data_IF_114766639576
#
_entry.id   IF_114766639576
#
_cell.length_a   1.000
_cell.length_b   1.000
_cell.length_c   1.000
_cell.angle_alpha   90.00
_cell.angle_beta   90.00
_cell.angle_gamma   90.00
#
_symmetry.space_group_name_H-M   'P 1'
#
loop_
_entity.id
_entity.type
_entity.pdbx_description
1 polymer ?
#
# COMPACT_ATOMS: atom_id res chain seq x y z
N UNK A 1 130.07 -13.77 -43.49
CA UNK A 1 128.77 -14.05 -44.33
C UNK A 1 127.89 -14.83 -43.34
N UNK A 2 127.97 -14.73 -41.73
CA UNK A 2 126.84 -14.79 -40.73
C UNK A 2 125.94 -13.50 -40.09
N UNK A 3 126.46 -12.62 -40.18
CA UNK A 3 125.85 -11.65 -39.62
C UNK A 3 124.57 -10.74 -39.96
N UNK A 4 124.88 -11.00 -41.61
CA UNK A 4 123.47 -10.65 -42.46
C UNK A 4 122.15 -11.23 -42.36
N UNK A 5 122.46 -12.86 -41.76
CA UNK A 5 121.40 -13.98 -41.73
C UNK A 5 120.54 -13.66 -40.14
N UNK A 6 121.60 -14.06 -39.23
CA UNK A 6 120.90 -12.81 -37.80
C UNK A 6 120.07 -11.86 -37.88
N UNK A 7 120.63 -10.66 -38.61
CA UNK A 7 119.72 -9.44 -38.54
C UNK A 7 118.17 -9.95 -39.75
N UNK A 8 118.32 -10.58 -40.40
CA UNK A 8 117.45 -10.59 -41.14
C UNK A 8 116.34 -11.53 -40.58
N UNK A 9 116.86 -12.82 -40.06
CA UNK A 9 116.40 -13.41 -38.95
C UNK A 9 115.47 -12.76 -37.56
N UNK A 10 116.16 -11.76 -36.90
CA UNK A 10 115.20 -11.11 -35.86
C UNK A 10 114.56 -9.94 -36.61
N UNK A 11 114.63 -9.29 -37.80
CA UNK A 11 113.63 -8.74 -38.31
C UNK A 11 112.61 -9.38 -38.82
N UNK A 12 112.42 -10.80 -39.49
CA UNK A 12 111.30 -11.38 -39.76
C UNK A 12 111.12 -12.19 -37.74
N UNK A 13 111.24 -12.45 -37.55
CA UNK A 13 110.67 -13.07 -36.03
C UNK A 13 109.76 -11.37 -35.18
N UNK A 14 110.48 -9.91 -35.44
CA UNK A 14 109.60 -8.95 -35.06
C UNK A 14 108.65 -8.36 -35.94
N UNK A 15 108.33 -8.75 -37.06
CA UNK A 15 107.25 -8.85 -38.16
C UNK A 15 106.18 -9.68 -37.77
N UNK A 16 106.62 -10.83 -37.52
CA UNK A 16 105.90 -11.80 -36.99
C UNK A 16 105.06 -11.93 -35.80
N UNK A 17 106.03 -11.32 -35.23
CA UNK A 17 105.47 -11.06 -33.02
C UNK A 17 104.27 -9.89 -34.04
N UNK A 18 104.54 -8.26 -34.37
CA UNK A 18 103.69 -7.82 -34.71
C UNK A 18 102.30 -8.35 -35.38
N UNK A 19 102.54 -9.15 -36.76
CA UNK A 19 101.21 -9.90 -37.53
C UNK A 19 100.79 -11.29 -36.43
N UNK A 20 101.29 -11.86 -35.59
CA UNK A 20 100.38 -12.43 -34.19
C UNK A 20 99.62 -11.58 -33.51
N UNK A 21 100.05 -10.23 -32.61
CA UNK A 21 99.91 -9.35 -31.88
C UNK A 21 98.48 -8.84 -32.97
N UNK A 22 98.43 -8.26 -33.95
CA UNK A 22 97.36 -8.10 -34.71
C UNK A 22 96.28 -9.18 -35.14
N UNK A 23 96.68 -10.45 -35.43
CA UNK A 23 95.59 -11.61 -35.42
C UNK A 23 95.40 -11.62 -34.02
N UNK A 24 95.76 -11.92 -32.67
CA UNK A 24 95.29 -11.51 -31.70
C UNK A 24 94.29 -10.55 -30.79
N UNK A 25 94.71 -9.25 -31.19
CA UNK A 25 93.63 -8.54 -31.55
C UNK A 25 92.43 -8.19 -32.09
N UNK A 26 92.63 -8.83 -33.36
CA UNK A 26 91.50 -9.21 -33.92
C UNK A 26 90.39 -9.79 -34.09
N UNK A 27 91.22 -11.26 -33.49
CA UNK A 27 90.49 -12.50 -32.59
C UNK A 27 89.62 -11.83 -31.10
N UNK A 28 89.98 -11.17 -30.62
CA UNK A 28 89.48 -10.39 -29.55
C UNK A 28 88.27 -9.54 -29.47
N UNK A 29 88.66 -9.02 -30.66
CA UNK A 29 87.37 -8.18 -31.35
C UNK A 29 85.73 -8.66 -32.02
N UNK A 30 86.48 -9.59 -32.87
CA UNK A 30 85.51 -10.20 -33.29
C UNK A 30 84.59 -10.82 -31.76
N UNK A 31 85.44 -12.02 -31.14
CA UNK A 31 84.88 -12.46 -30.18
C UNK A 31 83.54 -11.57 -29.27
N UNK A 32 84.36 -10.27 -29.18
CA UNK A 32 83.51 -9.32 -28.47
C UNK A 32 82.31 -8.91 -28.98
N UNK A 33 82.56 -8.52 -31.03
CA UNK A 33 81.41 -8.34 -31.76
C UNK A 33 80.27 -9.48 -31.33
N UNK A 34 81.01 -11.08 -31.44
CA UNK A 34 79.91 -11.75 -31.38
C UNK A 34 79.35 -11.59 -30.25
N UNK A 35 79.74 -11.71 -28.82
CA UNK A 35 78.69 -11.51 -28.25
C UNK A 35 77.83 -10.43 -28.02
N UNK A 36 78.75 -9.37 -28.30
CA UNK A 36 77.11 -8.20 -28.69
C UNK A 36 76.24 -8.62 -29.31
N UNK A 37 76.83 -9.34 -30.47
CA UNK A 37 75.36 -9.73 -31.68
C UNK A 37 74.72 -10.77 -30.82
N UNK A 38 75.10 -11.70 -29.92
CA UNK A 38 74.12 -12.88 -29.39
C UNK A 38 73.38 -12.16 -28.59
N UNK A 39 73.71 -11.19 -27.82
CA UNK A 39 73.01 -9.78 -26.76
C UNK A 39 71.47 -9.82 -27.72
N UNK A 40 72.30 -9.23 -29.06
CA UNK A 40 71.09 -8.10 -29.25
C UNK A 40 69.88 -9.25 -30.40
N UNK A 41 70.33 -10.12 -30.72
CA UNK A 41 69.26 -11.77 -30.76
C UNK A 41 68.25 -12.06 -30.23
N UNK A 42 69.27 -12.30 -28.82
CA UNK A 42 68.42 -12.59 -27.43
C UNK A 42 67.23 -11.05 -26.98
N UNK A 43 68.17 -10.00 -27.20
CA UNK A 43 66.75 -8.72 -27.57
C UNK A 43 65.75 -8.88 -28.28
N UNK A 44 66.32 -9.09 -29.35
CA UNK A 44 65.11 -8.75 -30.73
C UNK A 44 63.85 -10.44 -30.16
N UNK A 45 64.38 -11.63 -30.16
CA UNK A 45 63.85 -12.54 -29.98
C UNK A 45 62.46 -12.17 -28.60
N UNK A 46 63.33 -11.67 -27.76
CA UNK A 46 62.31 -11.45 -26.43
C UNK A 46 61.23 -10.01 -26.98
N UNK A 47 61.91 -9.21 -27.77
CA UNK A 47 61.20 -8.13 -28.12
C UNK A 47 59.98 -8.29 -29.18
N UNK A 48 59.85 -9.57 -30.08
CA UNK A 48 58.90 -10.05 -30.62
C UNK A 48 58.18 -11.06 -29.84
N UNK A 49 58.42 -11.84 -28.87
CA UNK A 49 57.64 -12.42 -28.29
C UNK A 49 56.42 -11.67 -27.36
N UNK A 50 57.25 -10.28 -27.03
CA UNK A 50 56.03 -9.71 -25.81
C UNK A 50 55.73 -9.04 -26.75
N UNK A 51 55.75 -8.87 -27.93
CA UNK A 51 54.90 -8.47 -29.21
C UNK A 51 54.08 -8.69 -29.33
N UNK A 52 54.24 -10.26 -29.61
CA UNK A 52 52.68 -11.09 -30.07
C UNK A 52 51.77 -10.88 -28.35
N UNK A 53 52.21 -11.11 -27.71
CA UNK A 53 51.98 -10.91 -26.26
C UNK A 53 50.63 -9.88 -25.92
N UNK A 54 51.28 -9.08 -26.37
CA UNK A 54 50.36 -7.66 -26.34
C UNK A 54 49.59 -7.59 -27.45
N UNK A 55 49.89 -8.17 -28.64
CA UNK A 55 48.45 -7.94 -29.89
C UNK A 55 48.24 -8.93 -29.76
N UNK A 56 47.92 -9.99 -28.97
CA UNK A 56 46.98 -10.99 -28.53
C UNK A 56 45.79 -10.24 -27.27
N UNK A 57 46.64 -9.65 -26.64
CA UNK A 57 45.85 -9.13 -25.74
C UNK A 57 44.94 -7.68 -26.25
N UNK A 58 45.64 -7.30 -26.67
CA UNK A 58 44.73 -6.40 -27.39
C UNK A 58 43.84 -6.39 -28.43
N UNK A 59 44.20 -7.72 -28.77
CA UNK A 59 42.95 -8.01 -29.84
C UNK A 59 41.59 -8.69 -28.94
N UNK A 60 42.11 -9.00 -28.07
CA UNK A 60 41.11 -9.90 -26.97
C UNK A 60 40.15 -8.33 -26.15
N UNK A 61 41.05 -7.60 -26.06
CA UNK A 61 40.61 -6.17 -25.65
C UNK A 61 39.70 -5.75 -26.56
N UNK A 62 40.31 -5.81 -27.73
CA UNK A 62 39.08 -5.00 -28.82
C UNK A 62 37.91 -5.82 -28.84
N UNK A 63 37.95 -7.05 -28.55
CA UNK A 63 36.63 -7.66 -28.63
C UNK A 63 35.59 -7.33 -27.62
N UNK A 64 36.14 -7.67 -26.18
CA UNK A 64 35.39 -6.88 -24.93
C UNK A 64 34.62 -5.46 -25.24
N UNK A 65 35.40 -4.57 -25.98
CA UNK A 65 34.73 -3.69 -26.29
C UNK A 65 34.02 -3.47 -27.04
N UNK A 66 33.94 -4.36 -28.33
CA UNK A 66 32.53 -4.05 -29.20
C UNK A 66 31.44 -5.18 -28.46
N UNK A 67 31.60 -6.33 -27.50
CA UNK A 67 30.78 -6.37 -26.75
C UNK A 67 29.84 -5.54 -25.99
N UNK A 68 30.58 -4.67 -25.22
CA UNK A 68 30.75 -4.01 -23.84
C UNK A 68 29.65 -2.96 -24.74
N UNK A 69 29.75 -2.17 -25.64
CA UNK A 69 29.39 -0.99 -26.98
C UNK A 69 28.18 -1.50 -27.51
N UNK A 70 27.87 -3.49 -27.69
CA UNK A 70 26.65 -3.62 -27.76
C UNK A 70 25.53 -3.61 -26.83
N UNK A 71 26.29 -4.32 -25.70
CA UNK A 71 25.22 -4.48 -24.17
C UNK A 71 24.44 -2.95 -23.89
N UNK A 72 25.57 -1.50 -23.96
CA UNK A 72 25.20 -0.57 -23.71
C UNK A 72 24.14 -0.38 -24.75
N UNK A 73 24.16 -0.71 -25.86
CA UNK A 73 23.16 0.21 -26.71
C UNK A 73 22.01 -0.80 -26.72
N UNK A 74 21.81 -1.90 -26.39
CA UNK A 74 20.70 -2.81 -25.57
C UNK A 74 20.25 -2.12 -24.98
N UNK A 75 20.96 -2.29 -23.58
CA UNK A 75 20.79 -1.13 -22.31
C UNK A 75 19.53 -0.12 -23.12
N UNK A 76 20.29 0.98 -23.71
CA UNK A 76 19.25 2.39 -23.74
C UNK A 76 18.71 2.01 -24.94
N UNK A 77 18.11 0.70 -25.96
CA UNK A 77 17.24 0.91 -26.96
C UNK A 77 15.63 0.56 -25.75
N UNK A 78 15.83 -0.62 -24.22
CA UNK A 78 15.05 -1.19 -23.57
C UNK A 78 14.59 -0.21 -22.85
N UNK A 79 15.87 0.79 -22.10
CA UNK A 79 15.49 1.92 -21.67
C UNK A 79 14.53 2.99 -22.26
N UNK A 80 14.59 3.71 -23.73
CA UNK A 80 13.81 4.41 -24.20
C UNK A 80 12.06 3.95 -24.32
N UNK A 81 12.14 2.72 -24.47
CA UNK A 81 10.66 1.61 -24.39
C UNK A 81 10.23 2.23 -23.27
N UNK A 82 10.77 1.55 -22.56
CA UNK A 82 10.73 2.27 -20.69
C UNK A 82 10.05 3.72 -20.77
N UNK A 83 10.98 4.43 -20.85
CA UNK A 83 10.46 6.03 -21.07
C UNK A 83 9.05 6.15 -21.99
N UNK A 84 9.16 5.63 -23.01
CA UNK A 84 7.83 5.59 -24.49
C UNK A 84 6.87 5.07 -23.43
N UNK A 85 6.92 4.00 -22.48
CA UNK A 85 5.25 3.73 -21.76
C UNK A 85 5.23 4.01 -20.74
N UNK A 86 6.54 4.84 -19.89
CA UNK A 86 6.28 5.44 -18.68
C UNK A 86 5.14 7.02 -19.15
N UNK A 87 5.88 7.84 -20.22
CA UNK A 87 4.71 9.21 -20.81
C UNK A 87 3.61 8.38 -20.84
N UNK A 88 3.44 7.98 -22.18
CA UNK A 88 2.27 7.07 -22.20
C UNK A 88 1.11 6.66 -20.98
N UNK A 89 1.38 6.10 -19.50
CA UNK A 89 0.84 6.01 -18.84
C UNK A 89 0.79 7.35 -17.81
N UNK A 90 1.57 7.96 -17.80
CA UNK A 90 1.56 9.41 -17.39
C UNK A 90 0.07 10.50 -18.20
N UNK A 91 0.39 10.27 -19.52
CA UNK A 91 -0.89 11.26 -19.87
C UNK A 91 -2.08 10.52 -19.84
N UNK A 92 -2.31 9.35 -19.70
CA UNK A 92 -3.71 8.31 -19.25
C UNK A 92 -3.99 9.17 -18.04
N UNK A 93 -3.26 8.73 -17.32
CA UNK A 93 -3.81 9.15 -15.42
C UNK A 93 -3.77 11.00 -15.53
N UNK A 94 -2.92 11.99 -16.31
CA UNK A 94 -3.75 13.14 -16.37
C UNK A 94 -4.69 13.02 -16.99
N UNK A 95 -5.39 12.24 -18.33
CA UNK A 95 -6.52 12.48 -18.36
C UNK A 95 -7.53 12.11 -17.66
N UNK A 96 -7.23 10.83 -17.19
CA UNK A 96 -7.83 10.58 -15.91
C UNK A 96 -8.75 11.29 -14.38
N UNK A 97 -7.46 12.02 -14.43
CA UNK A 97 -7.38 13.18 -13.20
C UNK A 97 -8.50 14.76 -13.71
N UNK A 98 -8.10 15.11 -15.13
CA UNK A 98 -9.05 15.79 -15.36
C UNK A 98 -10.62 15.58 -15.82
N UNK A 99 -10.82 14.34 -15.74
CA UNK A 99 -12.20 13.70 -16.19
C UNK A 99 -13.05 13.90 -14.58
N UNK A 100 -11.86 13.35 -13.75
CA UNK A 100 -12.67 12.85 -12.55
C UNK A 100 -12.50 14.71 -11.55
N UNK A 101 -11.90 15.42 -11.62
CA UNK A 101 -12.03 17.27 -11.09
C UNK A 101 -13.34 17.97 -11.44
N UNK A 102 -13.94 17.49 -12.91
CA UNK A 102 -14.95 17.64 -14.05
C UNK A 102 -15.84 17.17 -13.41
N UNK A 103 -15.94 15.69 -13.26
CA UNK A 103 -17.12 15.00 -12.35
C UNK A 103 -17.34 15.87 -10.85
N UNK A 104 -16.47 16.09 -10.66
CA UNK A 104 -16.05 16.14 -8.16
C UNK A 104 -16.88 17.75 -9.00
N UNK A 105 -16.53 18.76 -9.93
CA UNK A 105 -17.29 20.45 -9.92
C UNK A 105 -18.56 19.76 -10.25
N UNK A 106 -19.03 18.94 -10.90
CA UNK A 106 -20.90 18.83 -11.62
C UNK A 106 -21.43 18.59 -10.13
N UNK A 107 -20.56 17.71 -9.36
CA UNK A 107 -21.42 17.20 -8.51
C UNK A 107 -21.50 18.07 -7.23
N UNK A 108 -20.63 18.93 -6.90
CA UNK A 108 -21.08 20.11 -6.00
C UNK A 108 -21.79 20.62 -6.63
N UNK A 109 -21.43 21.10 -7.80
CA UNK A 109 -23.24 22.20 -8.77
C UNK A 109 -24.49 20.99 -8.05
N UNK A 110 -24.82 20.44 -8.47
CA UNK A 110 -25.54 19.39 -8.52
C UNK A 110 -26.24 19.12 -6.66
N UNK A 111 -25.39 19.10 -5.89
CA UNK A 111 -25.65 18.96 -4.17
C UNK A 111 -25.65 20.44 -3.94
N UNK A 112 -25.50 21.36 -4.28
CA UNK A 112 -25.83 22.76 -4.03
C UNK A 112 -27.23 22.83 -4.64
N UNK A 113 -27.72 22.17 -5.65
CA UNK A 113 -29.09 22.52 -6.13
C UNK A 113 -29.56 21.94 -5.19
N UNK A 114 -29.55 20.41 -4.97
CA UNK A 114 -30.28 19.65 -4.18
C UNK A 114 -31.04 20.25 -2.88
N UNK A 115 -29.51 20.95 -1.93
CA UNK A 115 -29.36 21.41 -0.61
C UNK A 115 -30.83 22.44 -0.83
N UNK A 116 -30.29 23.34 -2.34
CA UNK A 116 -31.43 24.81 -1.88
C UNK A 116 -32.83 24.36 -2.35
N UNK A 117 -32.84 23.28 -3.29
CA UNK A 117 -34.32 22.65 -3.13
C UNK A 117 -35.04 22.16 -2.01
N UNK A 118 -34.15 21.55 -1.08
CA UNK A 118 -34.50 20.90 0.05
C UNK A 118 -34.95 21.88 0.89
N UNK A 119 -33.75 23.23 0.95
CA UNK A 119 -34.68 24.17 1.92
C UNK A 119 -35.90 25.27 1.64
N UNK A 120 -36.33 24.92 0.35
CA UNK A 120 -37.69 25.80 0.02
C UNK A 120 -38.49 24.90 -0.11
N UNK A 121 -38.33 23.62 0.01
CA UNK A 121 -39.26 22.95 0.53
C UNK A 121 -39.57 22.52 2.38
N UNK A 122 -38.77 23.11 2.68
CA UNK A 122 -39.02 22.61 4.49
C UNK A 122 -39.64 24.05 4.74
N UNK A 123 -38.86 25.18 4.39
CA UNK A 123 -39.88 26.58 4.39
C UNK A 123 -41.20 26.43 3.94
N UNK A 124 -41.65 25.59 2.89
CA UNK A 124 -43.07 25.70 2.48
C UNK A 124 -44.23 24.55 3.69
N UNK A 125 -43.53 23.84 4.06
CA UNK A 125 -44.02 22.45 5.18
C UNK A 125 -44.17 23.37 6.46
N UNK A 126 -43.02 24.16 7.03
CA UNK A 126 -43.40 24.82 8.41
C UNK A 126 -44.57 25.71 7.78
N UNK A 127 -44.68 26.95 6.88
CA UNK A 127 -46.00 27.46 6.72
C UNK A 127 -47.07 26.71 6.83
N UNK A 128 -47.59 25.20 6.18
CA UNK A 128 -48.85 24.38 6.21
C UNK A 128 -48.50 24.21 7.66
N UNK A 129 -47.68 23.57 8.44
CA UNK A 129 -47.47 23.23 10.23
C UNK A 129 -48.38 24.35 10.29
N UNK A 130 -47.99 25.54 10.61
CA UNK A 130 -48.14 26.75 11.71
C UNK A 130 -49.90 26.91 10.98
N UNK A 131 -49.98 26.57 9.92
CA UNK A 131 -51.60 26.72 9.42
C UNK A 131 -52.23 25.58 9.90
N UNK A 132 -51.90 24.75 10.08
CA UNK A 132 -52.44 23.13 10.64
C UNK A 132 -52.72 23.37 12.44
N UNK A 133 -51.31 23.99 12.88
CA UNK A 133 -51.72 24.44 14.26
C UNK A 133 -52.48 25.29 14.73
N UNK A 134 -52.95 26.77 14.05
CA UNK A 134 -54.11 27.44 14.06
C UNK A 134 -55.15 26.73 13.72
N UNK A 135 -55.63 25.74 12.60
CA UNK A 135 -56.38 25.46 12.66
C UNK A 135 -57.25 24.31 13.77
N UNK A 136 -55.83 23.97 14.00
CA UNK A 136 -56.65 22.84 15.33
C UNK A 136 -56.88 23.49 16.34
N UNK A 137 -55.93 24.60 17.29
CA UNK A 137 -56.74 25.46 17.80
C UNK A 137 -57.71 25.98 17.51
N UNK A 138 -58.33 26.49 16.60
CA UNK A 138 -59.71 27.31 16.55
C UNK A 138 -61.01 25.77 16.29
N UNK A 139 -60.64 24.27 15.80
CA UNK A 139 -61.31 23.42 16.09
C UNK A 139 -61.54 22.78 17.78
N UNK A 140 -59.79 23.28 18.61
CA UNK A 140 -60.50 22.65 20.14
C UNK A 140 -61.28 23.99 20.51
N UNK A 141 -61.02 24.68 20.09
CA UNK A 141 -62.04 26.07 20.84
C UNK A 141 -63.57 25.55 20.56
N UNK A 142 -63.72 25.45 18.78
CA UNK A 142 -65.32 25.13 18.65
C UNK A 142 -65.57 23.78 19.33
N UNK A 143 -64.88 22.73 19.45
CA UNK A 143 -65.18 21.35 20.22
C UNK A 143 -65.47 21.90 21.94
N UNK A 144 -65.16 22.65 22.62
CA UNK A 144 -64.98 23.15 23.84
C UNK A 144 -66.76 24.10 23.86
N UNK A 145 -66.96 24.26 22.67
CA UNK A 145 -68.22 24.99 22.56
C UNK A 145 -68.89 24.20 22.26
N UNK A 146 -69.05 23.40 21.37
CA UNK A 146 -69.89 22.39 21.16
C UNK A 146 -70.27 21.53 22.33
N UNK A 147 -69.51 21.47 23.33
CA UNK A 147 -69.63 20.26 23.80
C UNK A 147 -70.42 20.71 25.14
N UNK A 148 -70.67 22.01 25.58
CA UNK A 148 -71.56 22.54 26.34
C UNK A 148 -72.80 22.77 25.93
N UNK A 149 -73.26 22.61 24.72
CA UNK A 149 -74.42 22.49 23.88
C UNK A 149 -74.80 21.13 23.48
N UNK A 150 -74.01 19.96 23.43
CA UNK A 150 -74.72 18.55 23.35
C UNK A 150 -75.23 17.87 24.58
N UNK A 151 -75.46 18.79 26.21
CA UNK A 151 -76.04 18.89 26.51
C UNK A 151 -77.72 18.43 26.56
N UNK A 152 -77.92 18.73 25.60
CA UNK A 152 -79.69 18.77 25.30
C UNK A 152 -79.83 18.13 23.48
N UNK A 153 -80.33 16.87 23.31
CA UNK A 153 -81.17 16.67 22.33
C UNK A 153 -80.46 16.12 21.41
N UNK A 154 -80.65 15.16 20.27
CA UNK A 154 -79.90 14.50 18.96
C UNK A 154 -80.86 15.11 17.64
N UNK A 155 -79.81 15.79 17.59
CA UNK A 155 -80.11 16.87 16.08
C UNK A 155 -79.90 16.64 14.85
N UNK A 156 -80.30 16.87 13.54
CA UNK A 156 -79.34 16.17 12.33
C UNK A 156 -78.44 17.08 11.92
N UNK A 157 -77.57 18.03 12.64
CA UNK A 157 -76.47 18.47 13.05
C UNK A 157 -75.38 17.58 13.00
N UNK A 158 -75.26 16.39 13.62
CA UNK A 158 -74.63 15.05 13.75
C UNK A 158 -74.34 14.68 12.50
N UNK A 159 -75.18 14.49 11.23
CA UNK A 159 -74.71 13.88 10.52
C UNK A 159 -74.25 15.14 9.36
N UNK A 160 -74.03 16.41 9.76
CA UNK A 160 -73.13 16.81 8.77
C UNK A 160 -71.70 17.19 9.78
N UNK A 161 -71.65 16.91 11.27
CA UNK A 161 -69.99 16.33 11.59
C UNK A 161 -69.80 15.18 11.22
N UNK A 162 -70.57 14.07 11.07
CA UNK A 162 -69.85 12.46 10.41
C UNK A 162 -69.47 12.93 8.85
N UNK A 163 -69.86 13.98 8.37
CA UNK A 163 -69.54 13.72 7.09
C UNK A 163 -67.78 14.72 7.04
N UNK A 164 -68.03 15.67 7.80
CA UNK A 164 -66.46 16.78 7.76
C UNK A 164 -65.39 15.79 8.55
N UNK A 165 -66.04 14.82 9.54
CA UNK A 165 -64.68 13.79 10.28
C UNK A 165 -64.48 13.05 8.66
N UNK A 166 -65.47 12.61 8.11
CA UNK A 166 -64.97 11.39 6.83
C UNK A 166 -64.24 12.62 5.90
N UNK A 167 -64.26 13.75 5.38
CA UNK A 167 -63.51 14.21 4.89
C UNK A 167 -62.36 14.17 5.69
N UNK A 168 -61.98 14.62 6.71
CA UNK A 168 -61.09 15.14 7.31
C UNK A 168 -59.69 13.93 7.22
N UNK A 169 -60.82 12.90 7.79
CA UNK A 169 -60.07 10.87 8.13
C UNK A 169 -59.73 10.94 6.02
N UNK A 170 -59.78 11.35 5.31
CA UNK A 170 -59.51 11.17 3.76
C UNK A 170 -58.21 11.96 3.36
N UNK A 171 -58.57 13.29 4.28
CA UNK A 171 -57.13 14.07 4.46
C UNK A 171 -55.92 13.75 4.62
N UNK A 172 -56.59 12.70 6.08
CA UNK A 172 -55.41 12.45 6.68
C UNK A 172 -54.17 11.45 6.45
N UNK A 173 -55.57 10.27 5.48
CA UNK A 173 -55.06 9.19 5.11
C UNK A 173 -54.28 9.72 3.30
N UNK A 174 -54.53 10.33 3.20
CA UNK A 174 -53.87 10.91 1.88
C UNK A 174 -52.46 12.06 2.29
N UNK A 175 -52.28 12.29 3.26
CA UNK A 175 -50.80 12.67 3.68
C UNK A 175 -50.77 11.49 4.49
N UNK A 176 -50.52 10.54 5.24
CA UNK A 176 -50.13 9.61 5.58
C UNK A 176 -49.34 8.90 3.99
N UNK A 177 -50.31 8.59 3.33
CA UNK A 177 -49.86 8.34 1.82
C UNK A 177 -48.52 8.87 1.48
N UNK A 178 -48.86 9.95 1.23
CA UNK A 178 -47.58 10.94 0.77
C UNK A 178 -46.25 10.94 1.89
N UNK A 179 -46.44 10.60 3.09
CA UNK A 179 -45.43 10.43 4.44
C UNK A 179 -45.00 8.80 3.74
N UNK A 180 -45.51 7.84 3.32
CA UNK A 180 -45.13 6.03 3.13
C UNK A 180 -44.01 6.46 2.10
N UNK A 181 -44.57 7.10 1.17
CA UNK A 181 -43.67 7.45 -0.39
C UNK A 181 -42.11 8.02 -0.07
N UNK A 182 -42.74 9.17 0.77
CA UNK A 182 -41.12 9.54 1.22
C UNK A 182 -39.89 8.77 1.91
N UNK A 183 -40.65 8.15 2.59
CA UNK A 183 -39.76 7.09 3.76
C UNK A 183 -39.55 5.96 2.60
N UNK A 184 -40.21 6.02 1.77
CA UNK A 184 -39.38 5.01 0.57
C UNK A 184 -38.60 5.62 -0.03
N UNK A 185 -38.64 6.67 -0.84
CA UNK A 185 -37.70 7.62 -1.45
C UNK A 185 -36.41 7.98 -0.91
N UNK A 186 -36.52 8.44 0.34
CA UNK A 186 -34.81 8.20 1.33
C UNK A 186 -34.54 7.02 1.95
N UNK A 187 -35.47 6.06 2.08
CA UNK A 187 -34.68 4.44 1.99
C UNK A 187 -34.24 4.32 1.48
N UNK A 188 -34.07 4.43 -0.14
CA UNK A 188 -33.60 4.45 -1.33
C UNK A 188 -32.80 5.01 -1.83
N UNK A 189 -32.41 6.48 -1.31
CA UNK A 189 -31.45 7.41 -1.12
C UNK A 189 -30.44 6.98 -0.61
N UNK A 190 -30.91 6.62 0.82
CA UNK A 190 -30.00 5.75 1.58
C UNK A 190 -28.84 4.79 1.21
N UNK A 191 -29.77 3.57 0.93
CA UNK A 191 -29.01 2.53 0.18
C UNK A 191 -28.43 3.00 -0.65
N UNK A 192 -28.57 3.52 -2.38
CA UNK A 192 -27.93 4.22 -2.72
C UNK A 192 -26.59 4.64 -2.16
N UNK A 193 -26.51 5.89 -1.35
CA UNK A 193 -25.36 6.78 -0.45
C UNK A 193 -24.49 5.89 0.15
N UNK A 194 -24.99 4.66 0.82
CA UNK A 194 -24.24 3.37 1.85
C UNK A 194 -24.00 2.59 0.94
N UNK A 195 -24.23 2.42 -0.39
CA UNK A 195 -23.40 1.84 -1.16
C UNK A 195 -22.28 2.14 -2.00
N UNK A 196 -22.50 3.55 -2.13
CA UNK A 196 -21.06 4.18 -2.87
C UNK A 196 -20.34 4.79 -1.95
N UNK A 197 -20.86 4.92 -0.50
CA UNK A 197 -19.29 5.08 0.33
C UNK A 197 -18.80 3.64 0.97
N UNK A 198 -19.92 2.65 0.82
CA UNK A 198 -18.74 0.91 0.82
C UNK A 198 -18.16 0.93 -0.32
N UNK A 199 -18.48 1.41 -1.47
CA UNK A 199 -17.57 0.98 -3.03
C UNK A 199 -16.40 1.68 -2.71
N UNK A 200 -16.66 3.47 -2.67
CA UNK A 200 -15.37 3.99 -2.64
C UNK A 200 -14.56 3.33 -1.02
N UNK A 201 -15.10 3.20 -0.36
CA UNK A 201 -14.41 2.03 0.73
C UNK A 201 -13.04 1.11 -0.10
N UNK A 202 -13.78 0.21 -0.57
CA UNK A 202 -13.10 -1.14 -0.89
C UNK A 202 -12.11 -0.65 -1.78
N UNK A 203 -12.43 0.31 -3.00
CA UNK A 203 -11.49 0.93 -4.05
C UNK A 203 -10.15 1.79 -3.13
N UNK A 204 -10.60 2.25 -2.19
CA UNK A 204 -9.03 2.27 -1.47
C UNK A 204 -8.44 1.47 -0.44
N UNK A 205 -9.24 0.32 -0.32
CA UNK A 205 -8.17 -0.47 0.47
C UNK A 205 -7.58 -1.46 -0.75
N UNK A 206 -8.33 -1.63 -1.70
CA UNK A 206 -7.15 -1.91 -2.89
C UNK A 206 -6.27 -1.21 -3.94
N UNK A 207 -6.49 0.08 -3.84
CA UNK A 207 -5.52 0.79 -4.97
C UNK A 207 -4.97 1.84 -4.40
N UNK A 208 -4.97 1.82 -2.80
CA UNK A 208 -4.60 2.50 -1.94
C UNK A 208 -3.64 1.83 -0.88
N UNK A 209 -3.40 0.44 -0.69
CA UNK A 209 -2.94 -0.51 0.18
C UNK A 209 -1.74 0.37 0.29
N UNK A 210 -0.55 0.32 -0.48
CA UNK A 210 0.57 0.65 0.14
C UNK A 210 0.98 1.88 0.66
N UNK A 211 -0.36 3.18 0.23
CA UNK A 211 -0.45 4.35 1.34
C UNK A 211 -0.72 4.81 2.33
N UNK A 212 -1.48 3.23 3.01
CA UNK A 212 -2.12 3.11 4.22
C UNK A 212 -1.54 2.17 5.05
N UNK A 213 0.01 1.49 4.25
CA UNK A 213 1.15 0.95 5.20
C UNK A 213 1.92 1.30 6.28
N UNK A 214 1.75 2.94 6.55
CA UNK A 214 2.19 3.89 6.96
C UNK A 214 1.44 3.54 8.28
N UNK A 215 2.26 3.00 9.50
CA UNK A 215 1.29 3.15 10.83
C UNK A 215 1.55 4.59 11.65
N UNK A 216 1.49 5.50 10.82
CA UNK A 216 1.50 7.05 11.12
C UNK A 216 -0.11 7.61 11.06
N UNK A 217 -0.94 7.59 12.05
CA UNK A 217 -2.18 8.00 11.72
C UNK A 217 -3.10 7.14 11.00
N UNK A 218 -3.34 7.12 9.93
CA UNK A 218 -4.81 6.15 9.30
C UNK A 218 -3.84 5.15 8.29
N UNK A 219 -4.21 3.84 8.59
CA UNK A 219 -3.65 2.97 7.89
C UNK A 219 -4.92 1.80 7.96
N UNK A 220 -4.35 0.54 7.49
CA UNK A 220 -5.25 -0.55 7.22
C UNK A 220 -4.96 -1.73 8.53
N UNK A 221 -6.00 -1.96 9.18
CA UNK A 221 -6.15 -2.73 10.27
C UNK A 221 -6.57 -4.02 9.74
N UNK A 222 -6.22 -5.20 10.14
CA UNK A 222 -6.86 -6.68 9.86
C UNK A 222 -7.70 -7.13 11.09
N UNK A 223 -8.81 -6.74 11.27
CA UNK A 223 -9.77 -6.96 12.24
C UNK A 223 -9.68 -8.92 12.65
N UNK A 224 -9.50 -9.21 13.37
CA UNK A 224 -9.75 -10.64 13.76
C UNK A 224 -7.92 -11.40 13.20
N UNK A 225 -7.51 -10.69 13.11
CA UNK A 225 -5.89 -11.08 13.20
C UNK A 225 -5.28 -11.19 14.39
N UNK A 226 -4.79 -12.58 14.87
CA UNK A 226 -3.70 -12.90 15.78
C UNK A 226 -2.88 -11.87 16.15
N UNK A 227 -2.09 -11.18 16.71
CA UNK A 227 -1.17 -10.48 17.77
C UNK A 227 -0.22 -12.04 17.83
N UNK A 228 0.72 -11.49 17.04
CA UNK A 228 1.97 -12.45 16.35
C UNK A 228 2.85 -12.05 18.00
N UNK A 229 2.67 -11.38 18.54
CA UNK A 229 4.02 -10.95 19.17
C UNK A 229 3.90 -11.51 20.84
N UNK A 230 2.83 -12.11 21.44
CA UNK A 230 3.19 -12.50 22.55
C UNK A 230 3.28 -13.91 22.22
N UNK A 231 3.13 -14.50 21.17
CA UNK A 231 3.80 -15.78 20.83
C UNK A 231 4.98 -16.07 20.65
N UNK A 232 5.15 -14.93 19.53
CA UNK A 232 6.98 -14.82 20.11
C UNK A 232 7.60 -14.68 20.87
N UNK A 233 7.20 -13.97 21.73
CA UNK A 233 7.99 -13.50 23.44
C UNK A 233 8.08 -14.80 24.07
N UNK A 234 6.70 -15.86 23.86
CA UNK A 234 6.58 -16.79 24.74
C UNK A 234 8.03 -18.29 23.96
N UNK A 235 7.31 -18.05 22.43
CA UNK A 235 8.49 -18.69 21.78
C UNK A 235 9.83 -19.04 21.77
N UNK A 236 10.51 -17.58 22.10
CA UNK A 236 11.95 -16.94 22.20
C UNK A 236 11.39 -17.72 23.75
N UNK A 237 11.33 -18.15 24.84
CA UNK A 237 12.22 -18.59 26.30
C UNK A 237 11.80 -20.12 25.93
N UNK A 238 10.63 -20.69 24.88
CA UNK A 238 10.98 -22.21 25.45
C UNK A 238 11.72 -22.67 24.02
N UNK A 239 11.90 -22.00 23.16
CA UNK A 239 12.70 -22.71 21.75
C UNK A 239 13.56 -21.74 20.97
N UNK A 240 14.63 -21.37 22.36
CA UNK A 240 15.63 -20.18 21.60
C UNK A 240 16.70 -20.59 20.27
N UNK A 241 16.34 -21.51 19.46
CA UNK A 241 17.00 -21.71 18.71
C UNK A 241 15.92 -21.72 17.42
N UNK A 242 14.55 -22.00 17.41
CA UNK A 242 13.52 -22.31 16.74
C UNK A 242 12.30 -21.39 16.47
N UNK A 243 12.69 -20.52 18.04
CA UNK A 243 11.33 -19.73 18.03
C UNK A 243 10.63 -19.13 17.09
N UNK A 244 11.45 -18.35 15.68
CA UNK A 244 10.58 -17.54 14.54
C UNK A 244 9.54 -18.74 14.30
N UNK A 245 10.44 -20.13 13.44
CA UNK A 245 9.79 -20.46 13.00
C UNK A 245 7.99 -21.42 13.55
N UNK A 246 8.64 -21.53 15.21
CA UNK A 246 7.57 -22.09 16.47
C UNK A 246 6.62 -20.94 16.55
N UNK A 247 6.68 -19.88 16.32
CA UNK A 247 5.95 -18.96 17.00
C UNK A 247 4.83 -18.50 15.60
N UNK A 248 5.26 -18.79 14.14
CA UNK A 248 4.56 -18.57 12.93
C UNK A 248 3.71 -19.84 13.18
N UNK A 249 4.45 -20.89 13.36
CA UNK A 249 3.32 -22.49 13.30
C UNK A 249 2.39 -22.10 14.13
N UNK A 250 2.29 -21.59 15.78
CA UNK A 250 1.43 -21.75 16.65
C UNK A 250 0.53 -20.29 16.19
N UNK A 251 0.53 -19.13 15.70
CA UNK A 251 -0.05 -18.46 15.51
C UNK A 251 -1.34 -18.40 14.33
N UNK A 252 -0.53 -19.24 13.48
CA UNK A 252 -1.28 -20.05 11.96
C UNK A 252 -2.31 -21.17 12.85
N UNK A 253 -1.88 -21.90 13.78
CA UNK A 253 -3.08 -22.46 14.45
C UNK A 253 -4.37 -22.05 14.94
N UNK A 254 -3.26 -21.16 15.95
CA UNK A 254 -4.58 -20.26 16.29
C UNK A 254 -5.51 -19.52 15.80
N UNK A 255 -5.18 -18.82 14.77
CA UNK A 255 -5.70 -18.09 13.57
C UNK A 255 -6.36 -19.10 13.14
N UNK A 256 -6.66 -20.67 12.60
CA UNK A 256 -7.21 -21.52 11.97
C UNK A 256 -8.42 -21.63 13.36
N UNK A 257 -7.91 -21.61 14.41
CA UNK A 257 -9.30 -21.68 15.48
C UNK A 257 -10.51 -20.81 15.52
N UNK A 258 -9.28 -19.67 15.92
CA UNK A 258 -10.64 -18.13 15.80
C UNK A 258 -11.20 -18.39 14.73
N UNK A 259 -10.88 -18.41 13.18
CA UNK A 259 -11.85 -18.48 11.93
C UNK A 259 -12.38 -19.79 11.89
N UNK A 260 -12.51 -20.83 13.04
CA UNK A 260 -13.43 -22.07 13.06
C UNK A 260 -15.03 -21.34 13.22
N UNK A 261 -15.69 -21.82 12.43
CA UNK A 261 -17.29 -21.01 12.94
C UNK A 261 -17.93 -22.44 13.79
N UNK A 262 -17.33 -23.41 14.10
CA UNK A 262 -18.16 -24.34 15.50
C UNK A 262 -17.34 -24.32 16.15
N UNK A 263 -16.30 -23.10 16.44
CA UNK A 263 -15.49 -22.93 18.06
C UNK A 263 -15.98 -21.78 18.27
N UNK A 264 -17.25 -21.62 19.03
CA UNK A 264 -17.38 -20.12 19.66
C UNK A 264 -17.39 -20.17 21.06
N UNK A 265 -16.49 -19.88 22.04
CA UNK A 265 -16.06 -19.80 23.22
C UNK A 265 -16.65 -18.01 23.79
N UNK A 266 -17.59 -18.30 23.74
CA UNK A 266 -18.76 -17.10 24.81
C UNK A 266 -19.43 -17.08 25.07
N UNK A 267 -20.03 -16.35 26.53
CA UNK A 267 -21.14 -16.53 27.25
C UNK A 267 -21.40 -15.06 26.90
N UNK A 268 -22.83 -15.44 27.88
CA UNK A 268 -23.85 -14.06 28.01
C UNK A 268 -23.84 -13.72 29.28
N UNK A 269 -23.22 -12.32 29.39
CA UNK A 269 -22.91 -11.79 30.89
C UNK A 269 -24.29 -10.47 30.99
N UNK A 270 -25.04 -10.03 32.13
CA UNK A 270 -25.41 -8.88 32.18
C UNK A 270 -24.25 -7.95 32.46
N UNK A 271 -24.31 -6.95 31.91
CA UNK A 271 -23.36 -5.54 32.18
C UNK A 271 -24.45 -4.35 31.52
N UNK A 272 -24.39 -3.62 32.92
CA UNK A 272 -25.45 -2.47 33.05
C UNK A 272 -27.01 -2.69 32.26
N UNK A 273 -27.50 -3.56 32.65
CA UNK A 273 -28.88 -3.73 32.35
C UNK A 273 -28.84 -4.48 30.72
N UNK A 274 -28.24 -4.20 30.07
CA UNK A 274 -27.62 -5.28 28.82
C UNK A 274 -27.13 -6.78 28.63
N UNK A 275 -27.56 -7.79 28.07
CA UNK A 275 -27.06 -8.78 28.34
C UNK A 275 -25.73 -8.27 26.91
N UNK A 276 -24.32 -8.83 27.26
CA UNK A 276 -23.28 -8.59 26.44
C UNK A 276 -22.99 -10.18 26.29
N UNK A 277 -22.00 -10.23 24.98
CA UNK A 277 -21.52 -11.52 25.18
C UNK A 277 -20.32 -11.54 25.30
N UNK A 278 -19.17 -12.20 25.97
CA UNK A 278 -17.69 -12.44 26.56
C UNK A 278 -17.12 -13.34 26.40
N UNK A 279 -15.86 -13.44 25.62
CA UNK A 279 -15.33 -14.29 25.68
C UNK A 279 -14.98 -15.34 27.00
N UNK A 280 -14.92 -16.69 27.20
CA UNK A 280 -15.56 -17.94 28.54
C UNK A 280 -14.32 -18.43 28.85
N UNK A 281 -13.34 -17.64 29.69
CA UNK A 281 -12.35 -17.76 30.13
C UNK A 281 -12.36 -19.60 30.65
N UNK A 282 -13.24 -20.20 30.52
CA UNK A 282 -13.57 -21.12 30.73
C UNK A 282 -13.53 -22.37 30.14
N UNK A 283 -13.56 -21.95 28.32
CA UNK A 283 -13.43 -22.47 27.36
C UNK A 283 -12.38 -23.30 27.49
N UNK A 284 -12.07 -24.50 26.94
CA UNK A 284 -11.45 -26.27 27.19
C UNK A 284 -10.12 -25.75 25.92
N UNK A 285 -10.33 -25.00 25.38
CA UNK A 285 -9.11 -24.89 24.43
C UNK A 285 -8.46 -23.92 25.17
N UNK A 286 -9.16 -22.36 24.94
CA UNK A 286 -8.63 -21.14 25.98
C UNK A 286 -7.58 -21.31 26.92
N UNK A 287 -8.20 -22.21 28.42
CA UNK A 287 -7.97 -22.87 29.47
C UNK A 287 -6.61 -23.54 28.80
N UNK A 288 -6.30 -24.26 27.94
CA UNK A 288 -5.05 -25.24 27.38
C UNK A 288 -4.06 -23.83 26.53
N UNK A 289 -4.46 -23.00 25.77
CA UNK A 289 -3.64 -22.26 25.50
C UNK A 289 -3.04 -21.14 26.50
N UNK A 290 -4.13 -20.81 27.24
CA UNK A 290 -3.51 -19.91 28.39
C UNK A 290 -2.31 -20.96 29.37
N UNK A 291 -2.04 -22.11 29.64
CA UNK A 291 -1.12 -22.99 30.41
C UNK A 291 -0.43 -23.01 29.77
N UNK A 292 -0.67 -23.23 28.39
CA UNK A 292 0.63 -23.36 27.33
C UNK A 292 1.55 -22.45 27.11
N UNK A 293 1.07 -21.07 26.65
CA UNK A 293 1.38 -20.07 26.19
C UNK A 293 1.66 -18.66 27.23
N UNK A 294 0.62 -18.69 28.05
CA UNK A 294 0.79 -17.97 29.06
C UNK A 294 -0.57 -17.06 29.12
N UNK A 295 -0.63 -15.39 29.83
CA UNK A 295 -1.97 -14.64 29.98
C UNK A 295 -2.13 -13.85 28.30
N UNK A 296 -0.43 -13.16 28.28
CA UNK A 296 -0.57 -11.99 26.91
C UNK A 296 -0.98 -13.12 25.49
N UNK A 297 -0.65 -14.50 25.65
CA UNK A 297 -1.60 -15.31 24.32
C UNK A 297 -2.72 -15.54 24.15
N UNK A 298 -3.34 -15.73 25.38
CA UNK A 298 -4.70 -16.03 26.15
C UNK A 298 -5.60 -14.86 25.81
N UNK A 299 -5.04 -13.55 25.90
CA UNK A 299 -5.43 -12.12 25.59
C UNK A 299 -4.86 -11.73 24.21
N UNK A 300 -4.44 -12.17 23.62
CA UNK A 300 -4.31 -11.79 22.47
C UNK A 300 -5.47 -12.82 20.92
N UNK A 301 -5.77 -13.56 21.73
CA UNK A 301 -6.38 -15.08 21.11
C UNK A 301 -8.41 -14.11 21.64
N UNK A 302 -7.90 -13.52 22.61
CA UNK A 302 -9.73 -13.19 22.98
C UNK A 302 -9.54 -11.99 22.05
N UNK A 303 -8.63 -10.96 22.51
CA UNK A 303 -8.95 -9.90 21.33
C UNK A 303 -9.55 -10.52 19.93
N UNK A 304 -8.89 -11.11 19.05
CA UNK A 304 -9.06 -11.71 17.98
C UNK A 304 -10.24 -11.92 17.54
N UNK A 305 -11.18 -12.89 18.82
CA UNK A 305 -12.23 -13.59 18.72
C UNK A 305 -13.35 -12.60 18.54
N UNK A 306 -12.90 -11.12 19.73
CA UNK A 306 -14.23 -10.10 19.96
C UNK A 306 -14.19 -9.45 18.36
N UNK A 307 -12.96 -9.44 17.76
CA UNK A 307 -12.96 -8.31 16.82
C UNK A 307 -13.88 -9.24 15.33
N UNK A 308 -13.34 -10.47 15.61
CA UNK A 308 -14.28 -11.51 14.56
C UNK A 308 -15.89 -11.27 14.71
N UNK A 309 -16.28 -11.13 15.60
CA UNK A 309 -17.80 -11.24 16.13
C UNK A 309 -18.63 -9.89 15.88
N UNK A 310 -17.41 -8.91 16.10
CA UNK A 310 -18.14 -7.58 15.60
C UNK A 310 -17.79 -7.19 14.14
N UNK A 311 -17.02 -7.85 13.90
CA UNK A 311 -16.49 -7.13 12.30
C UNK A 311 -17.07 -8.19 11.38
N UNK A 312 -17.29 -9.50 11.70
CA UNK A 312 -17.61 -11.10 10.98
C UNK A 312 -17.94 -12.11 11.38
N UNK A 313 -18.98 -12.09 12.23
CA UNK A 313 -19.39 -12.83 13.16
C UNK A 313 -19.78 -14.18 12.57
N UNK A 314 -20.54 -14.02 10.98
CA UNK A 314 -20.91 -14.71 10.31
C UNK A 314 -20.00 -16.09 9.42
N UNK A 315 -19.01 -14.99 8.78
CA UNK A 315 -17.60 -15.44 8.07
C UNK A 315 -16.43 -15.73 8.35
N UNK A 316 -16.42 -15.13 9.83
CA UNK A 316 -15.30 -15.28 10.59
C UNK A 316 -13.72 -15.53 9.81
N UNK A 317 -13.99 -15.07 8.96
CA UNK A 317 -12.67 -14.52 8.12
C UNK A 317 -12.12 -13.09 8.63
N UNK A 318 -11.03 -12.98 8.75
CA UNK A 318 -9.95 -11.47 8.57
C UNK A 318 -10.55 -10.69 7.49
N UNK A 319 -11.34 -9.33 8.21
CA UNK A 319 -11.65 -8.35 7.65
C UNK A 319 -10.60 -7.22 7.53
N UNK A 320 -10.39 -6.44 6.33
CA UNK A 320 -9.62 -5.29 6.24
C UNK A 320 -10.07 -4.12 6.54
N UNK A 321 -9.80 -3.15 7.14
CA UNK A 321 -10.77 -1.85 8.12
C UNK A 321 -9.70 -0.94 7.95
N UNK A 322 -10.31 0.38 7.36
CA UNK A 322 -9.33 1.54 7.32
C UNK A 322 -9.79 2.38 8.85
N UNK A 323 -8.62 2.15 9.62
CA UNK A 323 -8.23 2.56 10.67
C UNK A 323 -7.26 3.99 11.25
N UNK A 324 -8.04 4.66 11.83
CA UNK A 324 -7.55 5.56 12.47
C UNK A 324 -6.63 5.13 14.40
N UNK A 325 -5.68 5.02 13.76
CA UNK A 325 -4.81 4.59 15.10
C UNK A 325 -4.40 5.26 16.09
N UNK A 326 -4.44 6.92 15.59
CA UNK A 326 -4.55 8.12 17.00
C UNK A 326 -6.21 8.04 18.02
N UNK A 327 -7.03 7.65 17.42
CA UNK A 327 -8.61 7.61 18.01
C UNK A 327 -8.92 6.03 17.79
N UNK A 328 -8.03 5.67 17.86
CA UNK A 328 -8.70 3.81 18.25
C UNK A 328 -10.00 3.32 17.75
N UNK A 329 -10.16 3.58 16.47
CA UNK A 329 -11.53 3.29 15.95
C UNK A 329 -11.35 3.68 14.16
N UNK A 330 -12.73 2.72 13.99
CA UNK A 330 -12.50 2.91 12.22
C UNK A 330 -12.87 4.29 11.61
N UNK A 331 -11.97 4.38 10.69
CA UNK A 331 -11.56 5.97 10.19
C UNK A 331 -12.86 6.30 9.47
N UNK A 332 -12.93 7.59 8.96
CA UNK A 332 -14.38 8.14 8.26
C UNK A 332 -13.56 8.92 7.01
N UNK A 333 -14.07 8.62 5.87
CA UNK A 333 -13.85 8.43 4.67
C UNK A 333 -13.52 9.49 4.20
N UNK A 334 -13.76 10.85 5.62
CA UNK A 334 -13.29 12.59 5.63
C UNK A 334 -11.99 12.74 5.87
N UNK A 335 -11.62 11.64 6.83
CA UNK A 335 -10.32 11.63 7.61
C UNK A 335 -9.14 11.28 7.02
N UNK A 336 -10.05 9.95 6.00
CA UNK A 336 -8.93 9.20 4.71
C UNK A 336 -8.46 10.53 3.80
N UNK A 337 -9.50 11.38 3.22
CA UNK A 337 -9.09 12.19 2.67
C UNK A 337 -8.42 13.17 2.65
N UNK A 338 -8.71 13.89 3.99
CA UNK A 338 -7.84 14.90 4.76
C UNK A 338 -6.23 14.18 5.09
N UNK A 339 -6.15 12.76 5.02
CA UNK A 339 -4.74 12.53 5.36
C UNK A 339 -4.14 12.08 3.68
N UNK A 340 -4.67 11.73 3.08
CA UNK A 340 -4.01 11.37 1.91
C UNK A 340 -3.35 13.28 0.95
N UNK A 341 -4.56 13.86 1.45
CA UNK A 341 -4.11 15.31 1.08
C UNK A 341 -2.83 16.20 1.42
N UNK A 342 -2.83 15.69 2.84
CA UNK A 342 -1.78 16.24 3.48
C UNK A 342 -0.53 15.31 3.29
N UNK A 343 -0.17 13.50 2.75
CA UNK A 343 0.70 13.35 2.56
C UNK A 343 0.95 13.69 0.61
N UNK A 344 0.23 13.75 0.05
CA UNK A 344 0.31 14.26 -1.59
C UNK A 344 1.17 15.65 -1.35
N UNK A 345 0.74 16.30 -0.73
CA UNK A 345 1.70 17.77 0.19
C UNK A 345 2.98 17.88 0.50
N UNK A 346 3.14 17.00 1.32
CA UNK A 346 4.17 16.53 1.73
C UNK A 346 5.28 15.96 0.74
N UNK A 347 5.04 15.31 -0.42
CA UNK A 347 5.41 14.50 -0.86
C UNK A 347 5.71 15.56 -1.92
N UNK A 348 5.02 16.47 -2.91
CA UNK A 348 5.44 17.45 -3.51
C UNK A 348 6.11 18.32 -3.03
N UNK A 349 6.13 18.73 -2.21
CA UNK A 349 7.48 19.47 -1.21
C UNK A 349 8.46 18.56 -1.23
N UNK A 350 8.59 17.38 -0.67
CA UNK A 350 10.08 16.94 -0.60
C UNK A 350 11.10 16.91 -2.35
N UNK A 351 10.33 16.52 -3.48
CA UNK A 351 10.02 16.73 -4.90
C UNK A 351 11.01 18.15 -5.01
N UNK A 352 10.06 18.82 -4.61
CA UNK A 352 10.91 20.76 -4.94
C UNK A 352 12.35 20.84 -4.26
N UNK A 353 12.91 19.98 -3.13
CA UNK A 353 13.77 20.11 -2.30
C UNK A 353 14.75 19.52 -2.81
N UNK A 354 14.83 18.14 -3.81
CA UNK A 354 15.90 17.54 -4.75
C UNK A 354 15.66 17.99 -6.03
#
# INVERSE_FOLDING_TARGET
>A
MESGKEDSYSRAMEELRKARNLVVNMATEIDFKNQKLLQVEKKCDDASSNLKAVMLENARLHQANLEGTRQVEALRAQNRTLLERLVSQKDDFEQRVYRLEKQLAQNDIDCKNLVLSKETRVKELEKQLAENELNLQNMIFEMEKLKTQISVGSDPSLVADIVDLRKELEEKNEELQQNDELINILSEKERRSNKELQEARKEILVDFRDFLDGQNGIGIRRMGEVDHKPFSDACMQKFPKDWESKSVEICSLWQTHVNDPNWYPFKRVPVNGRVQEVVDRNDSKLQGLRNAWGEAAYEAIAAALMEVNEYNPSGRYIIQEIWNYKEGRKASLKEVIKFMILELKAYKTLKRKR
#
